data_IF_700190901323
#
_entry.id   IF_700190901323
#
_cell.length_a   1.000
_cell.length_b   1.000
_cell.length_c   1.000
_cell.angle_alpha   90.00
_cell.angle_beta   90.00
_cell.angle_gamma   90.00
#
_symmetry.space_group_name_H-M   'P 1'
#
loop_
_entity.id
_entity.type
_entity.pdbx_description
1 polymer ?
#
# COMPACT_ATOMS: atom_id res chain seq x y z
N UNK A 1 -1.12 7.82 -23.93
CA UNK A 1 -2.01 7.61 -22.72
C UNK A 1 -1.55 9.28 -22.41
N UNK A 2 -3.05 10.16 -21.91
CA UNK A 2 -2.70 11.47 -21.01
C UNK A 2 -2.74 11.16 -20.16
N UNK A 3 -1.84 11.13 -18.66
CA UNK A 3 -2.35 11.39 -17.27
C UNK A 3 -3.81 12.48 -17.60
N UNK A 4 -3.67 11.93 -16.24
CA UNK A 4 -5.26 12.72 -15.80
C UNK A 4 -4.86 13.96 -15.54
N UNK A 5 -5.51 15.10 -15.10
CA UNK A 5 -5.90 16.60 -15.07
C UNK A 5 -5.05 16.54 -13.80
N UNK A 6 -4.22 16.32 -12.78
CA UNK A 6 -3.40 16.10 -11.37
C UNK A 6 -3.23 14.84 -11.63
N UNK A 7 -2.91 14.03 -12.53
CA UNK A 7 -1.94 12.91 -12.30
C UNK A 7 -0.91 12.28 -12.33
N UNK A 8 -0.04 11.72 -12.13
CA UNK A 8 1.33 11.03 -11.36
C UNK A 8 1.90 11.91 -11.75
N UNK A 9 3.00 12.29 -11.33
CA UNK A 9 4.27 13.86 -11.14
C UNK A 9 5.79 12.97 -11.47
N UNK A 10 5.32 12.76 -12.75
CA UNK A 10 6.79 12.29 -12.50
C UNK A 10 7.79 13.40 -13.92
N UNK A 11 9.18 13.14 -14.26
CA UNK A 11 10.74 13.97 -14.95
C UNK A 11 10.85 12.90 -16.08
N UNK A 12 10.87 13.59 -17.27
CA UNK A 12 11.09 12.61 -18.27
C UNK A 12 10.49 11.04 -17.98
N UNK A 13 9.60 10.63 -17.37
CA UNK A 13 8.79 9.31 -17.75
C UNK A 13 8.92 8.79 -16.62
N UNK A 14 9.93 9.23 -16.01
CA UNK A 14 10.40 8.72 -14.18
C UNK A 14 9.35 9.52 -13.38
N UNK A 15 8.66 8.10 -12.85
CA UNK A 15 7.34 8.33 -11.59
C UNK A 15 8.33 8.31 -9.99
N UNK A 16 8.08 9.09 -9.18
CA UNK A 16 8.31 8.63 -7.70
C UNK A 16 7.52 9.34 -6.94
N UNK A 17 7.48 8.65 -5.60
CA UNK A 17 6.38 8.52 -4.61
C UNK A 17 7.28 8.05 -3.32
N UNK A 18 6.55 8.18 -2.14
CA UNK A 18 6.91 7.90 -0.90
C UNK A 18 6.11 6.68 -0.01
N UNK A 19 6.26 6.47 1.29
CA UNK A 19 5.95 5.61 2.08
C UNK A 19 6.23 6.16 3.15
N UNK A 20 4.89 7.21 3.58
CA UNK A 20 4.94 7.96 4.76
C UNK A 20 4.74 7.57 6.06
N UNK A 21 6.05 7.85 6.86
CA UNK A 21 5.36 7.13 8.40
C UNK A 21 4.41 7.72 9.04
N UNK A 22 3.05 7.42 8.51
CA UNK A 22 2.07 8.36 8.88
C UNK A 22 1.50 8.02 10.59
N UNK A 23 1.89 6.87 10.38
CA UNK A 23 1.55 6.45 12.52
C UNK A 23 2.54 6.90 13.48
N UNK A 24 3.84 7.18 13.03
CA UNK A 24 4.90 8.52 13.96
C UNK A 24 4.55 10.02 13.49
N UNK A 25 3.21 10.49 12.72
CA UNK A 25 3.01 11.57 12.48
C UNK A 25 3.87 12.23 11.35
N UNK A 26 4.59 11.12 10.10
CA UNK A 26 5.00 12.09 9.01
C UNK A 26 4.30 11.47 8.15
N UNK A 27 3.09 12.58 7.42
CA UNK A 27 2.42 13.02 6.45
C UNK A 27 3.14 13.04 4.86
N UNK A 28 2.49 12.48 3.71
CA UNK A 28 2.85 12.61 2.67
C UNK A 28 2.99 14.22 2.35
N UNK A 29 2.01 15.06 2.73
CA UNK A 29 2.35 16.22 2.39
C UNK A 29 3.58 17.15 2.95
N UNK A 30 3.61 16.35 4.56
CA UNK A 30 5.30 17.42 4.93
C UNK A 30 6.51 16.64 4.30
N UNK A 31 6.46 15.51 3.32
CA UNK A 31 7.46 15.42 2.71
C UNK A 31 7.70 16.34 1.09
N UNK A 32 6.35 15.91 0.56
CA UNK A 32 5.90 17.21 -0.24
C UNK A 32 6.51 18.26 -0.16
N UNK A 33 5.81 19.40 0.53
CA UNK A 33 6.71 20.31 0.90
C UNK A 33 8.24 20.41 1.06
N UNK A 34 8.76 19.28 1.83
CA UNK A 34 10.30 19.57 2.25
C UNK A 34 11.05 19.33 0.97
N UNK A 35 10.39 18.61 -0.08
CA UNK A 35 11.23 18.24 -0.96
C UNK A 35 10.83 18.87 -2.38
N UNK A 36 9.99 19.80 -2.25
CA UNK A 36 9.17 20.74 -3.20
C UNK A 36 8.64 20.08 -4.18
N UNK A 37 8.46 18.33 -3.93
CA UNK A 37 7.88 18.46 -5.38
C UNK A 37 6.65 17.00 -4.67
N UNK A 38 5.39 16.63 -5.78
CA UNK A 38 4.54 16.20 -5.20
C UNK A 38 4.95 14.82 -5.37
N UNK A 39 4.57 13.59 -4.88
CA UNK A 39 4.46 12.41 -4.93
C UNK A 39 3.73 11.86 -6.67
N UNK A 40 3.78 11.04 -6.67
CA UNK A 40 2.49 9.71 -8.26
C UNK A 40 2.52 9.11 -6.98
N UNK A 41 2.61 8.33 -6.31
CA UNK A 41 2.56 7.06 -5.52
C UNK A 41 2.60 7.59 -4.16
N UNK A 42 1.57 6.69 -2.86
CA UNK A 42 1.91 6.86 -1.77
C UNK A 42 1.44 5.50 -1.21
N UNK A 43 2.52 4.78 -0.48
CA UNK A 43 2.79 3.60 -0.45
C UNK A 43 2.67 3.22 1.33
N UNK A 44 1.41 2.41 1.73
CA UNK A 44 1.10 1.83 3.08
C UNK A 44 1.27 0.34 3.04
N UNK A 45 1.95 -0.45 4.23
CA UNK A 45 2.07 -1.43 4.35
C UNK A 45 0.43 -2.08 5.27
N UNK A 46 -0.10 -3.01 5.26
CA UNK A 46 -1.29 -4.07 5.73
C UNK A 46 -0.63 -5.08 6.04
N UNK A 47 -0.99 -5.68 7.10
CA UNK A 47 -1.01 -7.12 7.48
C UNK A 47 -2.01 -7.76 7.50
N UNK A 48 -2.18 -8.94 6.95
CA UNK A 48 -2.90 -10.08 6.95
C UNK A 48 -2.50 -11.24 8.09
N UNK A 49 -3.45 -10.90 9.59
CA UNK A 49 -3.01 -11.74 10.50
C UNK A 49 -3.25 -13.04 10.56
N UNK A 50 -4.74 -13.23 10.04
CA UNK A 50 -5.58 -14.66 10.73
C UNK A 50 -5.67 -14.78 8.53
N UNK A 51 -6.01 -16.18 8.93
CA UNK A 51 -5.92 -17.18 7.13
C UNK A 51 -7.21 -17.21 6.68
N UNK A 52 -8.02 -16.51 7.00
CA UNK A 52 -9.62 -16.57 6.92
C UNK A 52 -10.27 -15.10 6.94
N UNK A 53 -9.42 -14.37 7.21
CA UNK A 53 -10.21 -12.53 7.19
C UNK A 53 -9.00 -11.70 7.00
N UNK A 54 -9.50 -10.74 5.96
CA UNK A 54 -8.33 -9.26 6.15
C UNK A 54 -9.93 -7.97 6.13
N UNK A 55 -9.70 -7.10 7.20
CA UNK A 55 -10.39 -6.05 7.43
C UNK A 55 -9.93 -4.69 6.45
N UNK A 56 -8.69 -5.08 6.24
CA UNK A 56 -8.13 -3.61 5.15
C UNK A 56 -8.26 -2.37 6.30
N UNK A 57 -7.92 -2.26 7.79
CA UNK A 57 -8.75 -1.54 8.87
C UNK A 57 -6.83 -0.10 8.58
N UNK A 58 -6.00 -0.99 8.70
CA UNK A 58 -4.98 -0.29 8.60
C UNK A 58 -4.52 0.61 7.26
N UNK A 59 -5.04 -0.28 5.96
CA UNK A 59 -5.32 1.03 5.01
C UNK A 59 -6.48 1.54 5.03
N UNK A 60 -7.62 1.60 5.12
CA UNK A 60 -9.34 2.42 5.60
C UNK A 60 -8.91 3.50 6.60
N UNK A 61 -7.66 3.60 7.82
CA UNK A 61 -7.72 4.45 8.74
C UNK A 61 -6.77 5.39 7.58
N UNK A 62 -6.31 5.65 6.89
CA UNK A 62 -6.07 6.46 6.03
C UNK A 62 -6.66 7.44 4.67
N UNK A 63 -7.44 6.69 4.44
CA UNK A 63 -8.16 6.70 2.93
C UNK A 63 -8.37 8.32 2.92
N UNK A 64 -8.44 9.14 3.63
CA UNK A 64 -8.83 10.57 3.38
C UNK A 64 -7.62 10.99 2.78
N UNK A 65 -6.27 11.15 3.86
CA UNK A 65 -4.77 11.37 3.35
C UNK A 65 -5.02 11.21 1.77
N UNK A 66 -4.59 9.46 1.94
CA UNK A 66 -4.51 9.05 0.44
C UNK A 66 -5.17 9.87 -0.86
N UNK A 67 -6.78 9.93 -0.48
CA UNK A 67 -7.58 10.52 -1.46
C UNK A 67 -6.83 11.78 -1.46
N UNK A 68 -6.97 12.55 -0.33
CA UNK A 68 -6.30 14.21 -0.43
C UNK A 68 -5.03 13.86 -1.16
N UNK A 69 -3.83 13.57 -1.25
CA UNK A 69 -2.69 13.45 -1.82
C UNK A 69 -2.94 13.66 -3.07
N UNK A 70 -3.77 12.98 -3.88
CA UNK A 70 -4.05 12.46 -5.67
C UNK A 70 -3.32 11.47 -5.94
N UNK A 71 -2.37 10.91 -5.52
CA UNK A 71 -1.83 9.63 -5.49
C UNK A 71 -1.94 8.40 -6.11
N UNK A 72 -1.10 7.40 -6.47
CA UNK A 72 -1.35 6.31 -6.75
C UNK A 72 -1.39 5.71 -5.62
N UNK A 73 -2.37 4.75 -4.92
CA UNK A 73 -2.00 4.01 -3.66
C UNK A 73 -0.99 2.49 -4.22
N UNK A 74 -0.13 2.50 -3.69
CA UNK A 74 0.44 1.02 -3.28
C UNK A 74 0.18 0.38 -2.21
N UNK A 75 -0.45 -0.37 -2.38
CA UNK A 75 -0.96 -1.30 -0.78
C UNK A 75 -0.39 -2.62 -0.61
N UNK A 76 0.35 -2.65 -0.05
CA UNK A 76 1.57 -3.20 0.56
C UNK A 76 0.67 -4.44 1.15
N UNK A 77 0.42 -5.19 1.03
CA UNK A 77 -0.23 -6.22 2.03
C UNK A 77 0.14 -7.69 2.00
N UNK A 78 0.58 -7.83 3.31
CA UNK A 78 1.55 -8.38 3.18
C UNK A 78 1.23 -9.93 4.82
N UNK A 79 1.12 -10.61 4.29
CA UNK A 79 0.90 -12.12 5.65
C UNK A 79 1.75 -11.84 6.67
N UNK A 80 1.76 -12.10 7.95
CA UNK A 80 2.37 -12.04 9.11
C UNK A 80 1.75 -13.28 10.18
N UNK A 81 2.51 -13.93 10.27
CA UNK A 81 2.27 -14.95 11.40
C UNK A 81 1.96 -16.13 10.65
N UNK A 82 1.90 -15.99 9.26
CA UNK A 82 0.95 -17.30 8.49
C UNK A 82 2.02 -17.69 6.97
N UNK A 83 1.92 -19.45 7.30
CA UNK A 83 2.44 -19.68 6.03
C UNK A 83 1.65 -18.96 5.14
N UNK A 84 1.93 -19.27 3.61
CA UNK A 84 1.66 -18.67 2.11
C UNK A 84 0.61 -19.60 1.87
N UNK A 85 0.79 -20.68 2.29
CA UNK A 85 -0.17 -22.15 1.82
C UNK A 85 -1.59 -21.39 2.73
N UNK A 86 -1.93 -20.67 3.49
CA UNK A 86 -2.90 -20.24 4.58
C UNK A 86 -3.62 -19.15 4.05
N UNK A 87 -3.04 -18.67 2.86
CA UNK A 87 -3.81 -17.29 2.11
C UNK A 87 -4.45 -17.95 1.23
N UNK A 88 -5.51 -18.48 1.19
CA UNK A 88 -6.62 -19.02 -0.01
C UNK A 88 -7.54 -17.86 -0.36
N UNK A 89 -8.60 -18.20 -1.26
CA UNK A 89 -9.44 -17.44 -1.92
C UNK A 89 -10.06 -16.47 -1.19
N UNK A 90 -10.40 -17.06 -0.34
CA UNK A 90 -11.59 -16.14 1.27
C UNK A 90 -10.35 -14.63 1.34
N UNK A 91 -9.91 -14.73 1.64
CA UNK A 91 -7.89 -13.30 1.38
C UNK A 91 -8.27 -12.50 0.84
N UNK A 92 -8.08 -13.44 -0.76
CA UNK A 92 -8.19 -12.33 -1.87
C UNK A 92 -9.88 -12.00 -1.83
N UNK A 93 -10.96 -12.38 -1.78
CA UNK A 93 -12.20 -11.76 -1.58
C UNK A 93 -11.99 -10.30 -0.57
N UNK A 94 -11.49 -10.30 0.00
CA UNK A 94 -11.31 -9.53 1.35
C UNK A 94 -10.49 -8.70 0.75
N UNK A 95 -9.18 -8.85 0.34
CA UNK A 95 -8.72 -7.74 -0.38
C UNK A 95 -9.08 -7.14 -1.73
N UNK A 96 -9.80 -7.73 -2.24
CA UNK A 96 -10.85 -6.98 -3.56
C UNK A 96 -11.38 -6.25 -2.97
N UNK A 97 -12.56 -6.32 -1.62
CA UNK A 97 -13.23 -5.95 -1.16
C UNK A 97 -12.69 -4.74 -0.79
N UNK A 98 -12.02 -4.52 -0.08
CA UNK A 98 -11.15 -3.52 0.41
C UNK A 98 -10.77 -2.30 -0.19
N UNK A 99 -9.77 -2.93 -1.63
CA UNK A 99 -9.39 -2.43 -2.42
C UNK A 99 -10.51 -1.31 -3.54
N UNK A 100 -11.71 -2.35 -3.35
CA UNK A 100 -12.98 -1.57 -4.15
C UNK A 100 -13.40 -0.30 -3.16
N UNK A 101 -13.41 -0.53 -1.71
CA UNK A 101 -13.30 0.91 -1.51
C UNK A 101 -12.57 2.31 -1.71
N UNK A 102 -11.15 2.05 -2.10
CA UNK A 102 -10.52 3.11 -2.62
C UNK A 102 -11.13 3.24 -4.18
N UNK A 103 -10.87 2.54 -5.00
CA UNK A 103 -11.19 2.61 -6.48
C UNK A 103 -13.06 3.40 -6.47
N UNK A 104 -13.87 3.32 -5.12
CA UNK A 104 -15.14 3.93 -5.71
C UNK A 104 -14.73 5.43 -4.56
N UNK A 105 -13.92 5.11 -4.25
CA UNK A 105 -13.34 6.45 -3.72
C UNK A 105 -12.23 7.59 -4.84
N UNK A 106 -12.17 6.99 -5.91
CA UNK A 106 -11.27 7.13 -7.29
C UNK A 106 -10.26 7.08 -7.12
N UNK A 107 -9.55 6.24 -6.51
CA UNK A 107 -8.17 6.08 -5.61
C UNK A 107 -8.19 5.25 -6.83
N UNK A 108 -6.85 5.52 -7.78
CA UNK A 108 -6.28 4.33 -8.31
C UNK A 108 -4.85 3.39 -7.46
N UNK A 109 -5.27 2.13 -7.40
CA UNK A 109 -4.50 1.06 -5.96
C UNK A 109 -3.74 0.36 -7.11
N UNK A 110 -2.42 0.11 -7.03
CA UNK A 110 -1.47 -0.65 -7.52
C UNK A 110 -1.53 -1.99 -5.77
N UNK A 111 -2.01 -2.91 -6.42
CA UNK A 111 -1.86 -4.03 -5.18
C UNK A 111 -0.46 -4.65 -5.78
N UNK A 112 0.53 -4.44 -4.62
CA UNK A 112 1.86 -5.08 -4.13
C UNK A 112 1.45 -6.60 -2.93
N UNK A 113 1.08 -7.23 -3.23
CA UNK A 113 0.40 -8.54 -2.52
C UNK A 113 1.80 -9.26 -2.08
N UNK A 114 1.99 -9.79 -0.67
CA UNK A 114 3.13 -10.81 -0.49
C UNK A 114 4.67 -10.01 -1.06
N UNK A 115 4.95 -9.20 -1.17
CA UNK A 115 6.35 -8.89 -1.35
C UNK A 115 7.32 -9.43 -0.34
N UNK A 116 8.52 -9.22 -1.37
CA UNK A 116 9.68 -10.05 -0.70
C UNK A 116 9.43 -11.65 -0.87
N UNK A 117 8.82 -12.54 -1.26
CA UNK A 117 8.46 -13.75 -1.33
C UNK A 117 10.01 -14.37 -0.93
N UNK A 118 11.38 -13.88 -1.56
CA UNK A 118 12.49 -14.71 -1.30
C UNK A 118 12.71 -14.64 0.36
N UNK A 119 12.18 -13.80 0.60
CA UNK A 119 12.31 -13.71 2.15
C UNK A 119 11.17 -14.90 3.19
N UNK A 120 10.11 -15.38 2.34
CA UNK A 120 8.96 -15.91 3.15
C UNK A 120 9.37 -17.51 2.37
N UNK A 121 9.98 -17.60 1.68
CA UNK A 121 10.78 -18.89 0.95
C UNK A 121 12.13 -19.50 1.86
N UNK A 122 12.51 -18.70 2.07
CA UNK A 122 13.79 -19.28 3.37
C UNK A 122 13.18 -19.04 4.82
N UNK A 123 12.04 -18.52 5.70
CA UNK A 123 12.12 -18.98 6.76
C UNK A 123 10.33 -19.51 7.04
N UNK A 124 9.63 -20.13 5.63
CA UNK A 124 8.51 -20.21 5.67
C UNK A 124 7.04 -19.31 6.67
N UNK A 125 7.44 -18.67 7.07
CA UNK A 125 6.44 -17.02 7.54
C UNK A 125 6.93 -16.27 7.70
N UNK A 126 6.63 -14.70 7.90
CA UNK A 126 7.06 -13.51 8.01
C UNK A 126 6.75 -13.07 9.30
N UNK A 127 7.83 -12.54 9.97
CA UNK A 127 8.03 -12.54 11.41
C UNK A 127 7.88 -11.25 12.19
N UNK A 128 7.76 -10.27 11.11
CA UNK A 128 7.07 -8.97 11.63
C UNK A 128 8.60 -8.17 12.37
N UNK A 129 9.75 -8.93 12.29
CA UNK A 129 10.84 -7.80 13.32
C UNK A 129 11.51 -7.09 12.47
N UNK A 130 11.82 -7.21 11.63
CA UNK A 130 12.77 -6.70 10.20
C UNK A 130 11.93 -6.35 8.95
N UNK A 131 11.49 -4.77 9.06
CA UNK A 131 11.99 -3.85 7.40
C UNK A 131 12.94 -3.96 7.22
N UNK A 132 13.87 -4.70 6.39
CA UNK A 132 15.08 -3.56 5.52
C UNK A 132 14.85 -2.99 4.56
N UNK A 133 14.19 -1.92 4.27
CA UNK A 133 14.31 -1.28 3.07
C UNK A 133 15.31 0.72 3.94
#
# INVERSE_FOLDING_TARGET
>A
MHPPVGGMQGYNGIYWGWNPDIDNGVNISMINEATGKQASTFGIFSQIKNASSYDGHQLLKHINEIKSSGAVLIASIMPTGLKFSEVGPAIAKDIATVVKQFTDAKVEVWVRFAHEMNYYAGTGYYNGIRLFL
#
